data_IF_818736002517
#
_entry.id   IF_818736002517
#
_cell.length_a   1.000
_cell.length_b   1.000
_cell.length_c   1.000
_cell.angle_alpha   90.00
_cell.angle_beta   90.00
_cell.angle_gamma   90.00
#
_symmetry.space_group_name_H-M   'P 1'
#
loop_
_entity.id
_entity.type
_entity.pdbx_description
1 polymer ?
#
# COMPACT_ATOMS: atom_id res chain seq x y z
N UNK A 1 90.45 17.45 42.74
CA UNK A 1 90.62 18.73 43.03
C UNK A 1 89.24 19.82 42.99
N UNK A 2 88.53 20.00 43.94
CA UNK A 2 88.01 20.95 44.46
C UNK A 2 87.32 22.20 43.27
N UNK A 3 86.20 22.42 43.36
CA UNK A 3 85.21 22.89 44.04
C UNK A 3 83.64 23.31 44.18
N UNK A 4 83.27 23.18 45.55
CA UNK A 4 82.19 24.01 45.96
C UNK A 4 81.18 25.01 44.86
N UNK A 5 79.61 24.34 45.24
CA UNK A 5 78.97 25.11 45.64
C UNK A 5 77.96 25.40 44.98
N UNK A 6 76.64 26.01 45.02
CA UNK A 6 75.52 26.82 45.42
C UNK A 6 74.47 26.42 45.12
N UNK A 7 73.41 26.07 46.28
CA UNK A 7 71.66 26.52 46.76
C UNK A 7 71.58 27.71 45.86
N UNK A 8 70.61 27.85 44.95
CA UNK A 8 69.94 29.70 45.40
C UNK A 8 68.87 29.02 45.24
N UNK A 9 67.79 28.87 46.48
CA UNK A 9 66.11 28.47 46.86
C UNK A 9 65.73 30.61 46.06
N UNK A 10 65.16 29.98 45.16
CA UNK A 10 63.69 30.51 44.70
C UNK A 10 63.24 30.55 43.48
N UNK A 11 61.85 29.94 43.98
CA UNK A 11 60.62 30.57 43.73
C UNK A 11 59.31 29.23 43.88
N UNK A 12 58.31 29.15 44.55
CA UNK A 12 57.16 28.90 44.60
C UNK A 12 56.25 29.02 44.06
N UNK A 13 55.83 30.01 42.92
CA UNK A 13 54.99 30.89 42.01
C UNK A 13 54.31 30.47 40.94
N UNK A 14 55.03 29.43 40.05
CA UNK A 14 55.44 29.25 38.72
C UNK A 14 54.47 27.86 39.16
N UNK A 15 54.42 26.63 39.90
CA UNK A 15 53.35 25.66 40.37
C UNK A 15 51.61 25.62 40.44
N UNK A 16 51.33 27.17 41.26
CA UNK A 16 49.84 27.31 41.28
C UNK A 16 49.43 28.05 40.04
N UNK A 17 49.90 28.33 39.23
CA UNK A 17 49.39 29.25 37.63
C UNK A 17 48.99 27.87 36.66
N UNK A 18 50.38 26.75 36.70
CA UNK A 18 49.92 25.38 35.80
C UNK A 18 48.91 24.85 36.15
N UNK A 19 48.70 24.55 37.76
CA UNK A 19 47.42 24.06 38.55
C UNK A 19 46.10 24.46 37.87
N UNK A 20 45.93 25.95 38.35
CA UNK A 20 45.00 26.58 37.75
C UNK A 20 44.55 26.65 36.14
N UNK A 21 45.44 27.06 35.38
CA UNK A 21 45.23 26.46 33.83
C UNK A 21 44.50 24.98 33.86
N UNK A 22 45.00 23.94 34.25
CA UNK A 22 44.57 22.90 33.90
C UNK A 22 43.21 22.28 34.09
N UNK A 23 42.91 22.69 36.20
CA UNK A 23 41.29 22.72 35.84
C UNK A 23 40.66 23.38 35.04
N UNK A 24 41.16 24.40 34.63
CA UNK A 24 39.35 25.23 33.86
C UNK A 24 40.04 24.28 32.47
N UNK A 25 41.13 24.43 32.33
CA UNK A 25 40.65 23.33 30.76
C UNK A 25 39.94 22.03 30.82
N UNK A 26 39.98 21.71 31.89
CA UNK A 26 39.01 20.42 32.73
C UNK A 26 37.74 20.22 32.41
N UNK A 27 37.00 21.49 32.42
CA UNK A 27 35.86 22.01 32.76
C UNK A 27 35.43 22.44 31.61
N UNK A 28 36.30 22.75 30.86
CA UNK A 28 35.66 23.53 28.98
C UNK A 28 35.64 21.86 28.12
N UNK A 29 36.57 20.65 28.19
CA UNK A 29 36.94 19.23 27.89
C UNK A 29 35.45 18.78 28.25
N UNK A 30 34.70 19.02 29.35
CA UNK A 30 34.19 18.31 30.04
C UNK A 30 32.14 18.53 29.23
N UNK A 31 32.03 19.74 28.66
CA UNK A 31 30.91 20.09 28.22
C UNK A 31 30.51 19.32 27.05
N UNK A 32 31.30 19.10 26.11
CA UNK A 32 30.93 18.30 24.77
C UNK A 32 30.65 16.70 24.75
N UNK A 33 30.76 16.04 26.16
CA UNK A 33 31.07 14.96 25.76
C UNK A 33 30.08 13.93 26.14
N UNK A 34 28.74 14.66 26.50
CA UNK A 34 27.48 14.04 27.08
C UNK A 34 26.25 13.90 25.49
N UNK A 35 27.00 14.86 24.38
CA UNK A 35 26.82 14.42 23.38
C UNK A 35 27.14 13.55 22.51
N UNK A 36 28.58 13.75 22.51
CA UNK A 36 28.98 12.04 21.89
C UNK A 36 28.72 10.55 22.52
N UNK A 37 28.35 10.63 23.87
CA UNK A 37 28.11 9.89 24.27
C UNK A 37 26.56 9.44 23.76
N UNK A 38 25.81 10.43 23.78
CA UNK A 38 24.19 10.17 23.58
C UNK A 38 24.63 9.68 21.89
N UNK A 39 25.13 10.23 20.93
CA UNK A 39 25.40 9.74 19.46
C UNK A 39 26.02 8.29 19.82
N UNK A 40 26.91 8.00 20.32
CA UNK A 40 27.17 6.70 20.67
C UNK A 40 26.61 5.49 21.25
N UNK A 41 25.67 6.05 22.00
CA UNK A 41 24.54 5.02 22.27
C UNK A 41 23.40 4.81 21.41
N UNK A 42 23.16 5.96 20.67
CA UNK A 42 22.14 5.75 19.51
C UNK A 42 22.57 4.79 18.39
N UNK A 43 23.99 5.26 17.90
CA UNK A 43 24.40 4.11 16.96
C UNK A 43 24.83 2.77 17.36
N UNK A 44 24.74 2.45 18.64
CA UNK A 44 24.37 1.57 19.27
C UNK A 44 23.11 1.06 19.22
N UNK A 45 22.34 1.11 18.83
CA UNK A 45 20.46 1.01 19.26
C UNK A 45 20.33 1.49 20.89
N UNK A 46 21.21 2.03 21.15
CA UNK A 46 20.96 1.50 23.09
C UNK A 46 20.09 2.55 23.32
N UNK A 47 18.81 3.26 23.09
CA UNK A 47 18.00 4.31 23.45
C UNK A 47 17.89 4.73 24.29
N UNK A 48 17.36 3.61 25.27
CA UNK A 48 17.46 3.57 26.85
C UNK A 48 18.68 4.41 27.83
N UNK A 49 20.01 3.65 27.06
CA UNK A 49 21.43 4.53 27.78
C UNK A 49 21.31 5.97 27.16
N UNK A 50 21.15 6.20 26.12
CA UNK A 50 20.87 7.39 25.63
C UNK A 50 20.16 8.54 26.49
N UNK A 51 18.90 7.80 26.51
CA UNK A 51 17.58 8.98 27.80
C UNK A 51 18.57 8.87 29.22
N UNK A 52 19.31 8.16 29.38
CA UNK A 52 20.03 7.97 30.80
C UNK A 52 20.87 9.58 30.98
N UNK A 53 21.40 9.47 30.11
CA UNK A 53 22.71 10.39 29.58
C UNK A 53 22.11 12.00 29.73
N UNK A 54 21.34 12.16 28.88
CA UNK A 54 20.74 13.23 28.61
C UNK A 54 19.76 13.59 29.66
N UNK A 55 18.73 12.38 30.74
CA UNK A 55 18.69 12.70 31.90
C UNK A 55 19.40 13.36 32.60
N UNK A 56 20.66 12.88 32.92
CA UNK A 56 21.47 13.11 33.60
C UNK A 56 22.06 14.64 33.53
N UNK A 57 22.21 14.79 32.12
CA UNK A 57 22.63 16.59 31.88
C UNK A 57 21.18 17.33 32.32
N UNK A 58 20.27 17.12 32.05
CA UNK A 58 19.27 18.05 32.59
C UNK A 58 18.74 18.03 34.07
N UNK A 59 19.20 16.96 34.98
CA UNK A 59 19.35 16.90 36.54
C UNK A 59 20.48 18.48 36.75
N UNK A 60 21.85 18.10 36.24
CA UNK A 60 22.58 19.32 36.11
C UNK A 60 22.50 20.88 35.68
N UNK A 61 21.55 20.81 34.17
CA UNK A 61 21.59 21.70 33.69
C UNK A 61 20.28 21.96 33.02
N UNK A 62 19.19 22.32 33.75
CA UNK A 62 17.03 22.15 33.02
C UNK A 62 17.11 23.41 32.24
N UNK A 63 17.94 24.07 32.08
CA UNK A 63 17.64 24.82 30.82
C UNK A 63 18.56 25.09 29.49
N UNK A 64 19.29 23.74 29.64
CA UNK A 64 19.57 23.12 28.20
C UNK A 64 18.81 22.45 27.29
N UNK A 65 18.72 23.52 26.16
CA UNK A 65 17.58 23.47 25.29
C UNK A 65 17.89 22.15 24.45
N UNK A 66 19.19 21.62 23.88
CA UNK A 66 19.65 21.13 23.02
C UNK A 66 19.59 19.50 24.13
N UNK A 67 19.94 19.67 25.19
CA UNK A 67 19.36 18.35 26.09
C UNK A 67 18.11 17.97 25.62
N UNK A 68 17.17 19.22 26.25
CA UNK A 68 15.50 19.16 25.94
C UNK A 68 15.05 18.88 24.20
N UNK A 69 16.03 18.62 23.38
CA UNK A 69 15.65 18.55 22.02
C UNK A 69 16.30 17.05 21.83
N UNK A 70 17.03 16.91 22.72
CA UNK A 70 17.62 15.18 22.51
C UNK A 70 16.88 13.83 22.97
N UNK A 71 16.25 14.70 24.06
CA UNK A 71 15.15 14.20 24.50
C UNK A 71 13.88 14.03 23.99
N UNK A 72 13.43 15.21 23.54
CA UNK A 72 12.68 14.75 22.87
C UNK A 72 12.88 13.76 21.43
N UNK A 73 13.63 13.81 21.00
CA UNK A 73 14.27 12.83 19.77
C UNK A 73 13.75 11.27 20.29
N UNK A 74 14.41 11.11 21.35
CA UNK A 74 14.61 9.49 21.66
C UNK A 74 13.05 9.03 22.62
N UNK A 75 12.40 10.08 23.02
CA UNK A 75 11.03 9.99 23.66
C UNK A 75 10.28 9.62 22.07
N UNK A 76 10.65 10.52 21.15
CA UNK A 76 10.00 9.81 19.91
C UNK A 76 10.14 9.12 19.15
N UNK A 77 11.35 8.09 19.06
CA UNK A 77 11.65 6.85 19.22
C UNK A 77 10.89 5.85 19.88
N UNK A 78 11.04 5.85 21.04
CA UNK A 78 10.08 5.12 21.85
C UNK A 78 8.79 5.24 21.80
N UNK A 79 7.64 6.03 21.32
CA UNK A 79 6.75 5.83 21.21
C UNK A 79 6.00 6.82 22.10
N UNK A 80 6.96 7.39 23.09
CA UNK A 80 6.74 8.49 23.61
C UNK A 80 6.17 9.56 23.69
N UNK A 81 5.27 10.10 22.52
CA UNK A 81 4.71 11.14 21.95
C UNK A 81 4.63 12.31 22.55
N UNK A 82 3.72 11.96 23.22
CA UNK A 82 3.36 12.99 24.29
C UNK A 82 4.27 13.72 24.84
N UNK A 83 5.61 13.15 25.32
CA UNK A 83 6.27 13.74 26.27
C UNK A 83 7.60 14.30 25.50
N UNK A 84 7.33 13.38 23.95
CA UNK A 84 8.23 14.39 22.88
C UNK A 84 8.03 15.54 22.69
N UNK A 85 6.20 15.98 21.92
CA UNK A 85 5.71 16.95 21.55
C UNK A 85 5.76 17.93 22.98
N UNK A 86 5.97 17.66 24.15
CA UNK A 86 6.63 18.84 25.42
C UNK A 86 7.73 19.33 24.96
N UNK A 87 8.53 18.43 24.74
CA UNK A 87 9.97 19.01 24.92
C UNK A 87 10.03 19.87 23.23
N UNK A 88 9.97 19.00 22.41
CA UNK A 88 9.95 20.32 21.65
C UNK A 88 9.71 21.39 21.45
N UNK A 89 8.07 21.36 22.18
CA UNK A 89 7.67 22.61 22.49
C UNK A 89 8.22 23.86 23.63
N UNK A 90 8.70 23.08 24.26
CA UNK A 90 9.90 23.92 25.21
C UNK A 90 10.92 24.50 24.72
N UNK A 91 11.44 23.25 23.84
CA UNK A 91 12.44 24.35 23.01
C UNK A 91 12.22 25.34 21.67
N UNK A 92 11.25 25.10 21.54
CA UNK A 92 10.67 26.20 20.31
C UNK A 92 10.36 27.79 20.70
N UNK A 93 9.73 27.30 22.65
CA UNK A 93 9.25 28.67 22.94
C UNK A 93 10.22 29.38 23.03
N UNK A 94 11.75 28.92 23.13
CA UNK A 94 12.60 29.70 22.84
C UNK A 94 14.09 29.90 21.53
N UNK A 95 14.01 28.75 20.65
CA UNK A 95 13.95 29.05 19.27
C UNK A 95 13.32 28.37 18.38
N UNK A 96 12.26 29.74 18.05
CA UNK A 96 10.74 29.31 17.15
C UNK A 96 11.54 29.00 15.79
N UNK A 97 12.54 28.74 15.23
CA UNK A 97 12.35 28.83 13.58
C UNK A 97 14.29 27.28 13.87
N UNK A 98 13.96 27.04 14.86
CA UNK A 98 14.98 25.88 14.86
C UNK A 98 13.95 24.54 14.17
N UNK A 99 14.95 24.38 12.74
CA UNK A 99 14.58 23.52 11.97
C UNK A 99 14.39 21.81 11.97
N UNK A 100 15.49 21.52 13.06
CA UNK A 100 15.23 20.06 13.22
C UNK A 100 14.45 19.83 14.64
N UNK A 101 14.06 20.80 15.44
CA UNK A 101 12.90 20.40 16.20
C UNK A 101 11.93 20.52 15.60
N UNK A 102 11.71 21.72 14.65
CA UNK A 102 10.45 21.48 13.92
C UNK A 102 9.84 20.58 13.04
N UNK A 103 10.68 19.84 13.03
CA UNK A 103 11.06 18.45 11.56
C UNK A 103 10.57 17.29 12.57
N UNK A 104 11.14 17.32 13.90
CA UNK A 104 11.44 15.98 14.75
C UNK A 104 9.61 16.15 15.38
N UNK A 105 8.93 17.45 15.83
CA UNK A 105 7.68 17.64 15.87
C UNK A 105 6.66 17.47 14.99
N UNK A 106 6.92 17.81 13.79
CA UNK A 106 6.56 17.05 12.19
C UNK A 106 6.17 15.72 12.67
N UNK A 107 7.21 15.11 13.01
CA UNK A 107 7.39 13.64 12.73
C UNK A 107 6.47 13.04 13.79
N UNK A 108 6.62 13.53 15.18
CA UNK A 108 5.80 12.75 16.01
C UNK A 108 3.89 13.50 15.72
N UNK A 109 3.26 14.68 15.63
CA UNK A 109 2.50 15.18 15.25
C UNK A 109 1.91 13.85 14.21
N UNK A 110 2.66 13.60 12.97
CA UNK A 110 2.21 12.28 12.21
C UNK A 110 1.79 11.27 12.81
N UNK A 111 2.96 10.89 13.97
CA UNK A 111 2.79 9.49 14.28
C UNK A 111 1.18 9.34 14.93
N UNK A 112 0.95 10.64 15.66
CA UNK A 112 -0.20 10.70 16.41
C UNK A 112 -1.46 11.44 15.49
N UNK A 113 -1.23 11.37 13.89
CA UNK A 113 -2.48 11.54 12.93
C UNK A 113 -2.85 12.39 13.02
N UNK A 114 -2.15 13.35 13.43
CA UNK A 114 -2.33 15.19 13.67
C UNK A 114 -2.07 15.48 12.62
N UNK A 115 -2.31 15.31 11.01
CA UNK A 115 -1.88 15.87 10.01
C UNK A 115 -2.30 17.35 9.73
N UNK A 116 -3.07 17.96 9.67
CA UNK A 116 -3.20 19.31 10.25
C UNK A 116 -2.21 20.05 10.27
N UNK A 117 -1.81 19.64 11.74
CA UNK A 117 -1.14 20.09 12.83
C UNK A 117 0.74 19.85 12.52
N UNK A 118 0.81 18.74 11.78
CA UNK A 118 2.22 18.54 11.20
C UNK A 118 2.10 19.32 10.10
N UNK A 119 1.47 19.59 9.57
CA UNK A 119 1.54 20.29 7.58
C UNK A 119 2.15 21.79 8.38
N UNK A 120 1.26 22.19 9.11
CA UNK A 120 1.34 23.39 9.92
C UNK A 120 3.22 23.85 9.96
N UNK A 121 3.41 22.86 11.14
CA UNK A 121 5.12 23.21 11.64
C UNK A 121 5.93 22.98 10.62
N UNK A 122 5.76 21.82 9.30
CA UNK A 122 6.13 22.04 8.43
C UNK A 122 6.57 22.92 7.52
N UNK A 123 5.54 23.84 7.47
CA UNK A 123 5.31 25.31 6.46
C UNK A 123 6.12 26.31 7.77
N UNK A 124 6.25 26.28 8.87
CA UNK A 124 7.35 27.12 9.48
C UNK A 124 8.68 26.50 9.19
N UNK A 125 8.62 25.47 9.26
CA UNK A 125 10.55 24.95 8.96
C UNK A 125 10.56 25.36 7.38
N UNK A 126 9.77 24.60 6.88
CA UNK A 126 10.22 25.30 5.40
C UNK A 126 10.13 27.28 5.20
N UNK A 127 9.75 27.81 5.98
CA UNK A 127 9.85 29.44 6.14
C UNK A 127 10.91 29.53 6.69
N UNK A 128 11.55 28.67 7.20
CA UNK A 128 13.25 29.24 8.27
C UNK A 128 14.05 28.23 7.23
N UNK A 129 13.78 27.50 6.78
CA UNK A 129 14.79 26.79 5.33
C UNK A 129 14.11 26.74 4.16
N UNK A 130 14.30 27.57 3.25
CA UNK A 130 13.13 26.85 1.97
C UNK A 130 13.87 26.33 1.18
N UNK A 131 14.78 25.59 1.12
CA UNK A 131 15.91 24.90 0.27
C UNK A 131 15.85 23.98 1.05
N UNK A 132 15.61 23.30 2.48
CA UNK A 132 16.51 22.27 3.55
C UNK A 132 15.25 21.07 2.29
N UNK A 133 16.27 20.18 1.93
CA UNK A 133 15.76 19.02 1.34
C UNK A 133 14.78 17.88 2.17
N UNK A 134 15.45 17.67 3.41
CA UNK A 134 14.80 17.28 4.41
C UNK A 134 13.29 17.82 4.98
N UNK A 135 13.32 19.19 5.22
CA UNK A 135 11.78 19.73 5.01
C UNK A 135 10.82 19.75 4.21
N UNK A 136 11.04 19.96 2.99
CA UNK A 136 10.69 19.51 1.35
C UNK A 136 10.27 17.80 1.33
N UNK A 137 11.24 17.03 1.19
CA UNK A 137 10.77 15.85 1.51
C UNK A 137 9.78 15.37 2.43
N UNK A 138 10.17 15.79 3.71
CA UNK A 138 8.67 15.21 4.73
C UNK A 138 7.70 16.03 4.87
N UNK A 139 7.29 17.75 4.05
CA UNK A 139 6.12 17.88 3.60
C UNK A 139 5.49 17.69 2.51
N UNK A 140 6.43 16.83 1.51
CA UNK A 140 6.06 16.34 0.11
C UNK A 140 5.44 14.99 0.85
N UNK A 141 5.66 14.20 1.85
CA UNK A 141 5.47 12.72 1.75
C UNK A 141 3.90 13.11 2.98
N UNK A 142 3.63 14.24 3.47
CA UNK A 142 2.52 14.70 4.25
C UNK A 142 0.99 14.89 3.22
N UNK A 143 2.16 15.80 2.11
CA UNK A 143 0.58 16.12 1.32
C UNK A 143 0.91 15.27 0.42
N UNK A 144 1.41 13.80 0.06
CA UNK A 144 1.05 12.68 -0.44
C UNK A 144 0.30 11.72 0.24
N UNK A 145 0.12 11.89 1.58
CA UNK A 145 -0.65 11.09 2.87
C UNK A 145 -2.05 11.73 2.92
N UNK A 146 -1.90 13.38 2.44
CA UNK A 146 -3.18 14.05 2.38
C UNK A 146 -4.07 13.95 0.50
N UNK A 147 -3.42 13.04 0.02
CA UNK A 147 -3.92 12.85 -1.59
C UNK A 147 -3.52 14.21 -1.99
N UNK A 148 -3.10 15.34 -1.76
CA UNK A 148 -2.82 16.18 -2.13
C UNK A 148 -0.92 16.30 -3.32
N UNK A 149 -1.32 15.04 -4.09
CA UNK A 149 -0.93 14.68 -4.94
C UNK A 149 0.01 15.38 -6.24
N UNK A 150 -0.35 16.72 -6.80
CA UNK A 150 -0.07 17.89 -7.09
C UNK A 150 1.27 18.41 -6.75
N UNK A 151 1.03 19.11 -5.22
CA UNK A 151 1.39 19.95 -4.63
C UNK A 151 3.01 18.64 -4.04
N UNK A 152 2.57 17.49 -3.34
CA UNK A 152 3.34 16.53 -3.26
C UNK A 152 4.90 16.39 -4.40
N UNK A 153 4.25 15.96 -5.81
CA UNK A 153 5.00 16.04 -6.61
C UNK A 153 6.10 17.02 -7.38
N UNK A 154 5.42 18.40 -6.82
CA UNK A 154 5.95 19.75 -7.17
C UNK A 154 7.36 19.39 -6.00
N UNK A 155 6.63 19.68 -4.71
CA UNK A 155 8.11 19.33 -3.89
C UNK A 155 9.26 18.16 -4.20
N UNK A 156 9.03 17.00 -4.58
CA UNK A 156 9.47 15.95 -4.67
C UNK A 156 11.13 16.58 -5.95
N UNK A 157 9.90 17.40 -6.90
CA UNK A 157 10.81 17.71 -7.82
C UNK A 157 11.81 18.74 -7.59
N UNK A 158 11.31 20.24 -6.56
CA UNK A 158 11.84 21.01 -6.09
C UNK A 158 13.27 20.08 -5.54
N UNK A 159 13.37 19.03 -4.65
CA UNK A 159 14.46 18.53 -4.34
C UNK A 159 15.35 18.16 -5.25
N UNK A 160 14.75 17.62 -6.52
CA UNK A 160 16.15 17.19 -7.45
C UNK A 160 16.40 18.09 -8.74
N UNK A 161 15.88 19.24 -8.39
CA UNK A 161 17.13 20.57 -8.99
C UNK A 161 18.01 20.93 -8.06
N UNK A 162 18.03 20.44 -6.72
CA UNK A 162 19.81 20.92 -5.93
C UNK A 162 20.16 19.83 -6.16
N UNK A 163 19.67 18.65 -5.79
CA UNK A 163 19.87 17.20 -5.33
C UNK A 163 19.55 16.00 -6.37
N UNK A 164 19.76 15.82 -7.55
CA UNK A 164 19.31 15.20 -8.58
C UNK A 164 19.43 14.13 -8.43
N UNK A 165 20.27 13.15 -7.08
CA UNK A 165 20.20 11.46 -7.17
C UNK A 165 19.33 11.47 -5.44
N UNK A 166 18.76 12.71 -4.95
CA UNK A 166 18.15 12.17 -3.75
C UNK A 166 17.52 11.34 -3.81
N UNK A 167 17.87 10.29 -3.15
CA UNK A 167 16.79 8.97 -2.79
C UNK A 167 15.48 8.94 -2.50
N UNK A 168 15.27 10.14 -1.44
CA UNK A 168 14.26 10.15 -0.66
C UNK A 168 12.72 10.63 -2.06
N UNK A 169 13.54 11.49 -2.31
CA UNK A 169 12.81 12.69 -3.48
C UNK A 169 12.47 11.92 -4.95
N UNK A 170 13.42 10.79 -5.32
CA UNK A 170 13.31 10.09 -6.43
C UNK A 170 12.01 8.69 -5.59
N UNK A 171 12.08 8.29 -4.83
CA UNK A 171 11.65 7.00 -4.06
C UNK A 171 10.23 7.59 -4.18
N UNK A 172 9.85 9.02 -3.23
CA UNK A 172 8.97 10.05 -3.36
C UNK A 172 7.77 9.76 -4.63
N UNK A 173 8.43 10.38 -5.48
CA UNK A 173 8.39 10.81 -7.01
C UNK A 173 7.77 9.21 -7.61
N UNK A 174 8.39 7.97 -7.92
CA UNK A 174 8.08 6.74 -7.98
C UNK A 174 6.84 6.61 -7.37
N UNK A 175 6.38 6.59 -5.87
CA UNK A 175 5.45 6.38 -5.43
C UNK A 175 4.72 7.21 -5.78
N UNK A 176 4.11 8.45 -6.50
CA UNK A 176 3.04 8.92 -6.23
C UNK A 176 2.65 9.16 -8.03
N UNK A 177 3.91 8.28 -9.07
CA UNK A 177 3.52 7.91 -10.45
C UNK A 177 2.91 7.03 -10.29
N UNK A 178 2.67 5.95 -9.13
CA UNK A 178 1.59 4.44 -9.35
C UNK A 178 0.26 4.78 -8.97
N UNK A 179 -0.62 6.02 -8.91
CA UNK A 179 -1.43 6.00 -8.87
C UNK A 179 -1.57 7.02 -9.99
N UNK A 180 -2.14 6.55 -10.49
CA UNK A 180 -3.39 7.07 -11.52
C UNK A 180 -4.73 6.79 -11.10
N UNK A 181 -5.12 7.94 -10.92
CA UNK A 181 -6.70 8.20 -10.78
C UNK A 181 -7.68 7.73 -11.64
N UNK A 182 -7.55 7.27 -13.06
CA UNK A 182 -8.25 6.96 -13.79
C UNK A 182 -7.91 5.60 -14.28
N UNK A 183 -8.66 4.90 -15.00
CA UNK A 183 -8.42 3.56 -15.82
C UNK A 183 -9.45 3.71 -16.65
N UNK A 184 -9.07 3.05 -18.16
CA UNK A 184 -9.82 2.76 -19.19
C UNK A 184 -9.18 1.64 -19.45
N UNK A 185 -10.53 0.59 -19.82
CA UNK A 185 -9.71 -0.64 -20.58
C UNK A 185 -10.82 -1.17 -21.36
N UNK A 186 -10.56 -2.23 -22.54
CA UNK A 186 -11.29 -2.48 -23.49
C UNK A 186 -10.65 -4.01 -23.99
N UNK A 187 -11.67 -4.51 -23.55
CA UNK A 187 -11.56 -6.38 -23.70
C UNK A 187 -12.35 -6.73 -24.67
N UNK A 188 -11.96 -8.07 -25.29
CA UNK A 188 -13.00 -8.99 -26.03
C UNK A 188 -12.78 -10.49 -25.54
N UNK A 189 -13.64 -11.20 -25.61
CA UNK A 189 -13.60 -12.46 -25.06
C UNK A 189 -14.20 -13.21 -25.90
N UNK A 190 -14.03 -14.39 -26.62
CA UNK A 190 -14.27 -15.35 -27.49
C UNK A 190 -14.34 -16.80 -26.76
N UNK A 191 -15.43 -17.12 -27.08
CA UNK A 191 -15.53 -18.62 -26.62
C UNK A 191 -15.95 -19.49 -28.04
N UNK A 192 -15.04 -20.56 -28.37
CA UNK A 192 -15.22 -21.62 -29.23
C UNK A 192 -15.89 -22.92 -28.88
N UNK A 193 -16.89 -23.30 -29.16
CA UNK A 193 -17.55 -24.59 -28.73
C UNK A 193 -17.51 -25.48 -29.98
N UNK A 194 -17.39 -26.91 -29.36
CA UNK A 194 -17.73 -28.04 -30.65
C UNK A 194 -18.95 -28.49 -30.87
N UNK A 195 -20.11 -27.91 -29.92
CA UNK A 195 -21.16 -28.39 -29.80
C UNK A 195 -22.12 -27.41 -30.33
N UNK A 196 -22.07 -26.14 -30.55
CA UNK A 196 -22.97 -24.38 -30.86
C UNK A 196 -22.08 -23.82 -31.24
N UNK A 197 -23.13 -22.56 -31.91
CA UNK A 197 -22.26 -21.23 -32.47
C UNK A 197 -21.24 -20.97 -31.40
N UNK A 198 -20.35 -19.92 -31.81
CA UNK A 198 -18.98 -19.62 -31.17
C UNK A 198 -20.23 -17.94 -30.17
N UNK A 199 -19.55 -17.80 -29.45
CA UNK A 199 -19.70 -16.73 -28.38
C UNK A 199 -18.85 -15.19 -28.41
N UNK A 200 -19.42 -14.57 -28.08
CA UNK A 200 -18.54 -12.95 -28.52
C UNK A 200 -18.90 -12.19 -27.65
N UNK A 201 -18.09 -11.48 -26.54
CA UNK A 201 -18.14 -10.51 -25.12
C UNK A 201 -17.51 -9.35 -25.51
N UNK A 202 -17.79 -8.30 -25.69
CA UNK A 202 -16.86 -6.62 -25.72
C UNK A 202 -16.82 -6.71 -24.13
N UNK A 203 -15.71 -5.75 -23.86
CA UNK A 203 -16.31 -5.01 -22.37
C UNK A 203 -15.31 -3.86 -22.42
N UNK A 204 -15.85 -2.71 -22.24
CA UNK A 204 -15.45 -1.15 -21.93
C UNK A 204 -15.56 -1.04 -20.64
N UNK A 205 -14.54 -0.91 -19.76
CA UNK A 205 -14.65 -0.04 -18.38
C UNK A 205 -13.95 1.08 -18.35
N UNK A 206 -14.67 2.11 -17.04
CA UNK A 206 -13.92 3.27 -16.52
C UNK A 206 -14.10 3.06 -15.20
N UNK A 207 -12.34 3.11 -15.01
CA UNK A 207 -12.58 2.87 -13.11
C UNK A 207 -11.51 4.08 -12.90
N UNK A 208 -12.36 4.70 -11.58
CA UNK A 208 -12.09 5.91 -10.83
C UNK A 208 -11.42 5.38 -9.11
N UNK A 209 -10.21 5.57 -9.38
CA UNK A 209 -9.97 5.96 -8.00
C UNK A 209 -10.06 7.17 -6.97
N UNK A 210 -11.32 7.17 -6.55
CA UNK A 210 -11.85 8.24 -6.16
C UNK A 210 -10.74 9.21 -4.94
N UNK A 211 -10.41 8.16 -3.88
CA UNK A 211 -9.36 8.42 -2.89
C UNK A 211 -8.59 7.01 -2.58
N UNK A 212 -8.22 7.22 -1.68
CA UNK A 212 -7.45 5.83 -0.88
C UNK A 212 -8.57 4.45 -0.66
N UNK A 213 -9.65 5.61 0.12
CA UNK A 213 -10.35 4.28 0.33
C UNK A 213 -11.49 3.69 -0.84
N UNK A 214 -11.81 4.51 -1.82
CA UNK A 214 -13.28 4.62 -2.66
C UNK A 214 -12.13 4.23 -3.65
N UNK A 215 -12.92 3.24 -4.54
CA UNK A 215 -12.88 3.21 -5.81
C UNK A 215 -14.09 2.57 -6.31
N UNK A 216 -14.66 2.89 -7.93
CA UNK A 216 -15.55 2.66 -8.47
C UNK A 216 -15.30 2.50 -10.01
N UNK A 217 -16.02 1.51 -10.56
CA UNK A 217 -15.74 1.47 -11.67
C UNK A 217 -17.06 1.17 -12.18
N UNK A 218 -17.47 1.70 -13.99
CA UNK A 218 -18.52 1.42 -14.81
C UNK A 218 -18.14 0.57 -15.88
N UNK A 219 -19.18 0.20 -16.45
CA UNK A 219 -18.42 -0.88 -17.60
C UNK A 219 -20.22 -1.51 -18.20
N UNK A 220 -19.57 -1.12 -19.69
CA UNK A 220 -20.62 -2.07 -20.51
C UNK A 220 -19.89 -2.87 -21.30
N UNK A 221 -21.13 -4.10 -21.38
CA UNK A 221 -20.56 -4.98 -22.44
C UNK A 221 -21.55 -5.45 -22.98
N UNK A 222 -21.56 -5.65 -24.82
CA UNK A 222 -21.81 -6.57 -25.22
C UNK A 222 -21.80 -7.58 -25.54
N UNK A 223 -22.90 -8.23 -25.84
CA UNK A 223 -23.03 -9.66 -26.06
C UNK A 223 -23.13 -10.51 -27.35
N UNK A 224 -22.68 -11.62 -27.89
CA UNK A 224 -22.92 -12.22 -29.07
C UNK A 224 -23.17 -13.28 -28.69
N UNK A 225 -24.50 -13.97 -28.23
CA UNK A 225 -24.31 -15.66 -27.42
C UNK A 225 -25.01 -16.49 -27.93
N UNK A 226 -25.28 -17.47 -28.71
CA UNK A 226 -26.32 -18.38 -29.31
C UNK A 226 -27.27 -17.93 -30.33
N UNK A 227 -26.72 -16.86 -31.20
CA UNK A 227 -27.49 -16.05 -32.10
C UNK A 227 -28.29 -15.00 -31.44
N UNK A 228 -28.11 -14.82 -30.29
CA UNK A 228 -29.27 -13.32 -29.44
C UNK A 228 -27.88 -12.01 -29.23
N UNK A 229 -28.67 -11.26 -29.43
CA UNK A 229 -27.88 -9.70 -28.49
C UNK A 229 -27.82 -9.38 -27.70
N UNK A 230 -27.43 -9.12 -26.54
CA UNK A 230 -27.69 -8.43 -25.40
C UNK A 230 -26.40 -7.29 -25.41
N UNK A 231 -27.07 -6.33 -24.75
CA UNK A 231 -25.63 -5.47 -23.85
C UNK A 231 -26.31 -5.13 -22.30
N UNK A 232 -25.36 -5.51 -21.94
CA UNK A 232 -24.94 -5.24 -19.98
C UNK A 232 -24.29 -3.92 -19.71
N UNK A 233 -25.26 -3.32 -18.79
CA UNK A 233 -24.57 -2.19 -18.71
C UNK A 233 -24.25 -2.27 -17.19
N UNK A 234 -23.18 -2.23 -16.26
CA UNK A 234 -23.14 -2.36 -14.98
C UNK A 234 -22.25 -1.39 -13.84
N UNK A 235 -22.47 -1.18 -13.16
CA UNK A 235 -21.41 -0.31 -11.98
C UNK A 235 -21.06 -1.17 -10.96
N UNK A 236 -19.81 -1.09 -10.33
CA UNK A 236 -19.27 -1.68 -8.64
C UNK A 236 -18.73 -0.19 -8.06
N UNK A 237 -18.39 -0.42 -7.07
CA UNK A 237 -17.63 0.35 -5.79
C UNK A 237 -17.31 -0.64 -5.19
N UNK A 238 -16.35 -0.21 -4.51
CA UNK A 238 -15.15 -0.88 -3.47
C UNK A 238 -15.30 0.18 -2.41
N UNK A 239 -15.31 -0.19 -1.31
CA UNK A 239 -15.03 0.82 0.01
C UNK A 239 -14.14 -0.02 0.87
N UNK A 240 -12.34 0.70 1.16
CA UNK A 240 -11.95 -0.02 2.45
C UNK A 240 -11.97 0.73 3.65
N UNK A 241 -12.20 0.23 4.54
CA UNK A 241 -12.49 0.58 5.67
C UNK A 241 -11.14 -0.41 6.66
N UNK A 242 -10.61 0.67 7.39
CA UNK A 242 -9.33 -0.08 8.19
C UNK A 242 -8.72 -0.22 7.24
N UNK A 243 -7.04 -0.77 7.56
CA UNK A 243 -6.27 -0.91 6.73
C UNK A 243 -6.22 -2.12 6.05
N UNK A 244 -6.98 -3.08 6.59
CA UNK A 244 -7.12 -4.35 5.57
C UNK A 244 -8.39 -5.14 5.66
N UNK A 245 -9.43 -4.28 5.74
CA UNK A 245 -10.80 -4.52 5.48
C UNK A 245 -11.35 -3.75 3.89
N UNK A 246 -12.28 -4.82 3.60
CA UNK A 246 -12.79 -4.17 2.25
C UNK A 246 -14.27 -4.54 2.23
N UNK A 247 -15.12 -3.99 1.31
CA UNK A 247 -16.43 -3.98 0.66
C UNK A 247 -16.46 -4.00 -0.61
N UNK A 248 -17.22 -4.82 -1.33
CA UNK A 248 -17.34 -4.27 -2.86
C UNK A 248 -19.06 -4.68 -3.45
N UNK A 249 -19.83 -4.37 -3.61
CA UNK A 249 -20.92 -4.02 -4.37
C UNK A 249 -20.45 -3.62 -5.79
N UNK A 250 -21.90 -4.72 -6.71
CA UNK A 250 -21.74 -4.21 -8.11
C UNK A 250 -23.06 -4.29 -8.37
N UNK A 251 -24.23 -3.75 -9.14
CA UNK A 251 -25.87 -4.03 -9.80
C UNK A 251 -24.91 -3.78 -11.38
N UNK A 252 -25.63 -4.46 -11.88
CA UNK A 252 -26.09 -4.57 -13.41
C UNK A 252 -27.68 -4.83 -13.69
N UNK A 253 -27.58 -4.36 -15.09
CA UNK A 253 -29.06 -4.10 -16.00
C UNK A 253 -28.33 -4.67 -17.21
N UNK A 254 -29.47 -5.32 -18.37
CA UNK A 254 -29.58 -5.93 -19.51
C UNK A 254 -30.47 -5.90 -20.10
N UNK A 255 -30.65 -5.37 -21.71
CA UNK A 255 -31.77 -5.49 -22.31
C UNK A 255 -32.27 -6.73 -22.19
N UNK A 256 -33.73 -6.92 -22.13
CA UNK A 256 -35.19 -8.19 -22.08
C UNK A 256 -34.34 -9.16 -23.16
N UNK A 257 -33.39 -10.15 -23.03
CA UNK A 257 -33.07 -11.85 -23.65
C UNK A 257 -32.86 -12.97 -22.64
N UNK A 258 -33.12 -14.06 -23.18
CA UNK A 258 -32.47 -15.14 -22.42
C UNK A 258 -31.29 -15.74 -22.13
N UNK A 259 -30.09 -14.78 -22.90
CA UNK A 259 -29.06 -15.74 -22.78
C UNK A 259 -28.07 -14.89 -21.95
N UNK A 260 -28.05 -13.69 -20.95
CA UNK A 260 -27.49 -13.21 -19.73
C UNK A 260 -28.87 -12.54 -19.02
N UNK A 261 -28.97 -12.50 -17.62
CA UNK A 261 -29.04 -11.66 -16.55
C UNK A 261 -29.79 -10.67 -17.10
N UNK A 262 -31.13 -10.20 -16.69
CA UNK A 262 -31.45 -8.76 -17.05
C UNK A 262 -31.21 -7.95 -15.79
N UNK A 263 -31.20 -8.60 -15.08
CA UNK A 263 -29.98 -7.97 -13.54
C UNK A 263 -29.41 -8.46 -12.73
N UNK A 264 -28.36 -7.93 -12.12
CA UNK A 264 -27.27 -8.70 -11.06
C UNK A 264 -27.67 -7.69 -10.24
N UNK A 265 -27.18 -8.31 -8.94
CA UNK A 265 -26.41 -7.61 -7.87
C UNK A 265 -25.71 -8.24 -7.14
N UNK A 266 -24.26 -7.82 -6.19
CA UNK A 266 -23.27 -8.67 -5.86
C UNK A 266 -22.97 -7.85 -4.56
N UNK A 267 -22.63 -8.54 -3.48
CA UNK A 267 -21.64 -8.01 -2.66
C UNK A 267 -20.81 -8.82 -2.07
N UNK A 268 -19.46 -8.25 -1.72
CA UNK A 268 -18.46 -8.98 -1.71
C UNK A 268 -17.83 -8.15 -0.32
N UNK A 269 -17.35 -8.89 1.09
CA UNK A 269 -16.36 -8.40 1.92
C UNK A 269 -15.30 -8.87 2.04
N UNK A 270 -13.94 -8.55 2.08
CA UNK A 270 -13.05 -9.14 1.87
C UNK A 270 -11.65 -8.44 3.36
N UNK A 271 -10.69 -9.65 3.59
CA UNK A 271 -10.21 -9.40 5.16
C UNK A 271 -8.60 -9.74 4.97
N UNK A 272 -7.59 -9.10 5.40
CA UNK A 272 -6.65 -9.48 4.81
C UNK A 272 -5.76 -9.40 6.05
N UNK A 273 -4.91 -10.19 6.61
CA UNK A 273 -3.76 -10.46 7.37
C UNK A 273 -2.54 -10.28 6.46
N UNK A 274 -1.16 -10.28 7.54
CA UNK A 274 0.02 -9.47 7.48
C UNK A 274 0.33 -10.56 8.18
N UNK A 275 1.87 -11.22 7.50
CA UNK A 275 2.71 -12.07 8.31
C UNK A 275 4.17 -11.71 8.06
N UNK A 276 5.08 -11.84 9.25
CA UNK A 276 6.14 -11.18 9.67
C UNK A 276 7.50 -11.84 8.85
N UNK A 277 7.59 -13.12 9.65
CA UNK A 277 8.25 -14.17 10.12
C UNK A 277 8.14 -15.45 9.51
N UNK A 278 6.96 -15.68 9.00
CA UNK A 278 6.76 -17.02 8.32
C UNK A 278 6.90 -16.58 6.14
N UNK A 279 6.84 -17.86 5.73
CA UNK A 279 6.88 -18.30 4.16
C UNK A 279 5.64 -17.36 3.16
N UNK A 280 4.25 -17.34 4.00
CA UNK A 280 3.41 -17.01 3.73
C UNK A 280 3.13 -15.38 4.31
N UNK A 281 3.63 -14.73 3.42
CA UNK A 281 3.84 -13.30 3.57
C UNK A 281 2.46 -12.23 3.95
N UNK A 282 1.52 -13.10 3.48
CA UNK A 282 -0.01 -12.57 3.74
C UNK A 282 -0.92 -13.46 3.59
N UNK A 283 -1.95 -13.37 4.53
CA UNK A 283 -3.58 -13.64 3.81
C UNK A 283 -4.94 -12.96 3.75
N UNK A 284 -5.51 -13.13 2.22
CA UNK A 284 -6.41 -12.12 2.49
C UNK A 284 -8.07 -13.16 1.96
N UNK A 285 -8.75 -12.90 3.00
CA UNK A 285 -10.62 -13.92 2.75
C UNK A 285 -11.53 -13.14 2.26
N UNK A 286 -12.21 -13.40 1.16
CA UNK A 286 -13.50 -12.77 0.65
C UNK A 286 -14.51 -14.07 0.45
N UNK A 287 -15.60 -12.98 1.45
CA UNK A 287 -16.62 -13.89 0.92
C UNK A 287 -17.93 -12.83 0.27
N UNK A 288 -18.67 -13.86 -0.76
CA UNK A 288 -19.19 -13.33 -2.01
C UNK A 288 -20.25 -13.60 -1.49
N UNK A 289 -21.65 -12.81 -1.78
CA UNK A 289 -23.00 -13.30 -2.49
C UNK A 289 -23.22 -12.26 -3.87
N UNK A 290 -24.01 -13.31 -5.12
CA UNK A 290 -23.79 -12.96 -5.88
C UNK A 290 -25.81 -13.70 -6.58
N UNK A 291 -26.51 -12.70 -6.63
CA UNK A 291 -27.60 -12.64 -7.43
C UNK A 291 -27.81 -12.74 -8.73
N UNK A 292 -28.38 -13.48 -9.88
CA UNK A 292 -29.07 -13.31 -10.95
C UNK A 292 -30.18 -13.40 -11.66
N UNK A 293 -30.86 -12.58 -12.18
CA UNK A 293 -32.18 -12.64 -11.98
C UNK A 293 -32.02 -12.70 -13.73
N UNK A 294 -32.53 -13.73 -14.49
CA UNK A 294 -32.94 -14.48 -15.78
C UNK A 294 -34.55 -13.96 -15.97
N UNK A 295 -34.83 -13.86 -17.15
CA UNK A 295 -36.28 -13.89 -17.41
C UNK A 295 -36.96 -15.24 -17.07
N UNK A 296 -36.76 -16.46 -16.93
CA UNK A 296 -37.80 -17.67 -16.79
C UNK A 296 -36.46 -18.13 -15.03
N UNK A 297 -35.61 -17.79 -14.59
CA UNK A 297 -34.34 -18.15 -13.29
C UNK A 297 -33.98 -16.81 -12.64
N UNK A 298 -33.12 -17.99 -11.10
CA UNK A 298 -32.70 -17.03 -10.50
C UNK A 298 -31.95 -17.60 -9.81
N UNK A 299 -30.65 -17.19 -10.03
CA UNK A 299 -29.24 -17.93 -9.41
C UNK A 299 -29.04 -17.22 -8.28
N UNK A 300 -28.54 -17.78 -7.36
CA UNK A 300 -27.81 -17.08 -6.41
C UNK A 300 -26.82 -17.96 -6.18
N UNK A 301 -25.28 -17.67 -6.11
CA UNK A 301 -24.47 -17.95 -5.26
C UNK A 301 -23.48 -17.38 -4.22
N UNK A 302 -23.21 -18.67 -3.42
CA UNK A 302 -22.15 -17.94 -2.27
C UNK A 302 -20.89 -18.43 -2.54
N UNK A 303 -19.90 -17.54 -2.35
CA UNK A 303 -18.51 -18.00 -2.72
C UNK A 303 -17.57 -17.33 -1.50
N UNK A 304 -16.44 -18.22 -1.00
CA UNK A 304 -14.96 -17.67 -0.24
C UNK A 304 -14.09 -17.90 -0.83
N UNK A 305 -13.41 -17.36 -1.25
CA UNK A 305 -11.94 -16.84 -1.69
C UNK A 305 -11.14 -17.07 -0.61
N UNK A 306 -9.92 -17.38 -1.13
CA UNK A 306 -8.64 -17.46 -0.13
C UNK A 306 -7.42 -16.95 -1.08
N UNK A 307 -7.00 -15.60 -0.66
CA UNK A 307 -5.64 -15.63 -1.61
C UNK A 307 -4.95 -15.68 -0.76
N UNK A 308 -3.29 -16.17 -0.90
CA UNK A 308 -1.99 -16.23 -0.01
C UNK A 308 -0.92 -15.76 -0.69
N UNK A 309 -0.52 -14.90 -0.16
CA UNK A 309 0.91 -13.78 -0.53
C UNK A 309 2.35 -14.52 -0.76
N UNK A 310 2.91 -14.87 -1.51
CA UNK A 310 4.04 -15.66 -1.16
C UNK A 310 5.15 -15.13 -1.35
N UNK A 311 6.49 -15.53 -1.37
CA UNK A 311 8.03 -14.43 -1.38
C UNK A 311 7.98 -14.51 -2.84
N UNK A 312 8.67 -13.55 -3.29
CA UNK A 312 9.19 -12.81 -5.18
C UNK A 312 7.93 -12.50 -5.77
N UNK A 313 6.66 -12.23 -4.71
CA UNK A 313 5.28 -11.50 -5.35
C UNK A 313 4.19 -12.92 -5.66
N UNK A 314 4.59 -14.45 -5.85
CA UNK A 314 3.83 -15.16 -6.40
C UNK A 314 2.05 -14.90 -5.24
N UNK A 315 1.45 -15.99 -5.94
CA UNK A 315 -0.04 -15.45 -5.53
C UNK A 315 -0.46 -16.90 -5.31
N UNK A 316 -0.94 -17.53 -4.53
CA UNK A 316 -1.94 -19.04 -4.56
C UNK A 316 -3.42 -17.89 -3.84
N UNK A 317 -4.40 -18.97 -5.01
CA UNK A 317 -6.10 -18.39 -5.26
C UNK A 317 -6.38 -19.47 -5.18
N UNK A 318 -7.31 -19.59 -4.35
CA UNK A 318 -8.43 -20.99 -3.84
C UNK A 318 -9.63 -20.39 -3.42
N UNK A 319 -10.64 -20.63 -4.68
CA UNK A 319 -12.29 -20.44 -4.40
C UNK A 319 -12.78 -21.20 -4.29
N UNK A 320 -14.02 -21.32 -3.43
CA UNK A 320 -14.66 -22.53 -3.32
C UNK A 320 -16.10 -21.85 -3.34
N UNK A 321 -16.90 -22.23 -4.39
CA UNK A 321 -18.88 -21.96 -4.56
C UNK A 321 -19.91 -22.81 -4.88
N UNK A 322 -20.70 -22.17 -4.04
CA UNK A 322 -22.38 -23.32 -4.16
C UNK A 322 -23.03 -22.45 -4.88
N UNK A 323 -23.68 -22.63 -6.01
CA UNK A 323 -24.97 -22.09 -6.85
C UNK A 323 -26.50 -23.28 -6.28
N UNK A 324 -27.23 -21.80 -5.95
CA UNK A 324 -28.79 -22.60 -6.18
C UNK A 324 -29.35 -21.84 -7.11
N UNK A 325 -30.36 -22.42 -7.82
CA UNK A 325 -30.91 -22.30 -9.06
C UNK A 325 -32.16 -22.20 -8.50
N UNK A 326 -33.11 -21.28 -8.85
CA UNK A 326 -34.79 -21.43 -8.41
C UNK A 326 -35.59 -20.81 -9.96
N UNK A 327 -36.23 -21.86 -10.66
CA UNK A 327 -36.92 -21.47 -12.31
C UNK A 327 -38.24 -21.70 -11.87
N UNK A 328 -39.16 -20.97 -12.66
CA UNK A 328 -40.54 -21.75 -12.91
C UNK A 328 -41.35 -22.96 -11.94
N UNK A 329 -40.32 -23.88 -12.66
CA UNK A 329 -41.08 -25.31 -12.34
C UNK A 329 -40.11 -26.39 -11.12
N UNK A 330 -39.80 -25.60 -10.17
CA UNK A 330 -38.69 -25.80 -9.11
C UNK A 330 -37.76 -24.92 -8.89
N UNK A 331 -36.76 -25.93 -7.50
CA UNK A 331 -35.28 -25.38 -7.27
C UNK A 331 -34.16 -25.97 -7.40
N UNK A 332 -33.22 -25.91 -7.86
CA UNK A 332 -32.26 -27.03 -7.91
C UNK A 332 -31.31 -27.10 -6.57
N UNK A 333 -31.05 -28.42 -6.16
CA UNK A 333 -29.99 -28.29 -4.92
C UNK A 333 -28.66 -27.34 -5.06
N UNK A 334 -28.06 -27.15 -4.27
CA UNK A 334 -26.71 -26.72 -4.17
C UNK A 334 -26.08 -27.29 -4.90
N UNK A 335 -25.09 -26.51 -6.08
CA UNK A 335 -23.99 -27.23 -6.57
C UNK A 335 -22.83 -27.07 -6.11
N UNK A 336 -22.00 -27.80 -5.67
CA UNK A 336 -20.15 -26.99 -5.76
C UNK A 336 -19.89 -26.64 -6.68
N UNK A 337 -18.65 -25.49 -6.65
CA UNK A 337 -17.69 -25.83 -7.76
C UNK A 337 -15.91 -25.06 -7.25
N UNK A 338 -15.38 -25.67 -7.36
CA UNK A 338 -13.86 -24.93 -6.90
C UNK A 338 -13.17 -24.64 -7.84
N UNK A 339 -11.79 -23.25 -7.50
CA UNK A 339 -10.71 -22.99 -8.35
C UNK A 339 -9.50 -22.82 -8.21
N UNK A 340 -8.43 -23.29 -8.69
CA UNK A 340 -7.50 -22.77 -7.68
C UNK A 340 -6.43 -22.08 -8.80
N UNK A 341 -6.30 -20.74 -8.43
CA UNK A 341 -4.88 -20.03 -9.70
C UNK A 341 -3.77 -19.90 -8.74
N UNK A 342 -2.76 -19.94 -9.30
CA UNK A 342 -1.38 -19.49 -9.47
C UNK A 342 -0.78 -18.70 -10.16
N UNK A 343 -0.72 -17.44 -9.41
CA UNK A 343 0.19 -15.91 -9.81
C UNK A 343 1.85 -16.07 -9.91
N UNK A 344 2.31 -15.49 -10.90
CA UNK A 344 3.48 -15.69 -11.08
C UNK A 344 3.96 -14.34 -11.73
N UNK A 345 4.97 -13.38 -11.46
CA UNK A 345 5.82 -12.78 -11.76
C UNK A 345 6.83 -13.39 -12.46
N UNK A 346 7.10 -13.21 -13.86
CA UNK A 346 7.85 -13.25 -14.67
C UNK A 346 9.14 -12.72 -14.74
N UNK A 347 9.05 -11.68 -15.40
CA UNK A 347 9.69 -10.30 -15.39
C UNK A 347 8.91 -8.98 -14.90
N UNK A 348 10.25 -7.99 -14.72
CA UNK A 348 9.69 -6.33 -14.19
C UNK A 348 7.80 -6.18 -15.10
N UNK A 349 7.98 -6.47 -16.77
CA UNK A 349 6.97 -6.08 -16.91
C UNK A 349 5.89 -7.43 -17.52
N UNK A 350 6.14 -8.33 -17.02
CA UNK A 350 5.42 -9.67 -17.44
C UNK A 350 4.84 -10.17 -16.28
N UNK A 351 3.87 -10.35 -16.13
CA UNK A 351 3.50 -11.45 -15.26
C UNK A 351 2.02 -12.30 -15.72
N UNK A 352 2.09 -13.84 -15.13
CA UNK A 352 1.34 -14.86 -15.58
C UNK A 352 0.81 -14.67 -14.75
N UNK A 353 -0.29 -15.76 -15.08
CA UNK A 353 -0.81 -17.16 -14.72
C UNK A 353 -1.51 -18.18 -14.67
N UNK A 354 -1.81 -19.37 -13.55
CA UNK A 354 -2.47 -20.59 -14.40
C UNK A 354 -3.30 -20.88 -13.77
N UNK A 355 -4.83 -21.25 -14.16
CA UNK A 355 -6.07 -21.46 -13.38
C UNK A 355 -6.52 -23.00 -13.72
N UNK A 356 -6.87 -23.89 -12.92
CA UNK A 356 -7.75 -24.83 -12.37
C UNK A 356 -8.83 -24.35 -12.09
N UNK A 357 -10.08 -25.20 -12.68
CA UNK A 357 -11.33 -25.48 -11.71
C UNK A 357 -11.99 -26.65 -12.56
N UNK A 358 -13.06 -26.85 -11.60
CA UNK A 358 -13.78 -28.37 -11.56
C UNK A 358 -14.91 -27.87 -10.72
N UNK A 359 -16.72 -28.09 -10.96
CA UNK A 359 -17.31 -28.50 -10.85
C UNK A 359 -18.19 -28.03 -11.88
N UNK A 360 -19.58 -27.40 -11.28
CA UNK A 360 -21.22 -27.38 -12.26
C UNK A 360 -20.86 -26.02 -12.85
N UNK A 361 -21.52 -26.31 -14.35
CA UNK A 361 -20.91 -25.41 -15.30
C UNK A 361 -21.63 -24.17 -14.93
N UNK A 362 -21.28 -23.32 -16.21
CA UNK A 362 -21.83 -21.96 -16.31
C UNK A 362 -23.21 -21.26 -16.16
N UNK A 363 -23.47 -20.74 -15.65
CA UNK A 363 -25.18 -20.28 -15.54
C UNK A 363 -25.63 -19.72 -17.05
N UNK A 364 -25.13 -19.63 -17.45
CA UNK A 364 -25.77 -19.37 -19.30
C UNK A 364 -26.71 -19.70 -19.95
N UNK A 365 -27.06 -20.82 -19.76
CA UNK A 365 -28.06 -22.02 -20.16
C UNK A 365 -28.90 -22.57 -18.50
N UNK A 366 -30.06 -21.44 -18.87
CA UNK A 366 -30.62 -22.07 -17.52
C UNK A 366 -31.17 -23.55 -17.34
N UNK A 367 -31.63 -24.35 -18.35
CA UNK A 367 -32.57 -25.30 -18.35
C UNK A 367 -31.14 -26.50 -18.53
N UNK A 368 -29.73 -25.90 -17.94
CA UNK A 368 -28.56 -27.33 -17.68
C UNK A 368 -28.14 -27.19 -16.59
N UNK A 369 -28.42 -25.93 -15.60
CA UNK A 369 -27.57 -25.68 -14.61
C UNK A 369 -27.84 -26.67 -13.38
N UNK A 370 -26.69 -27.11 -13.05
CA UNK A 370 -25.89 -27.56 -12.12
C UNK A 370 -26.10 -29.34 -12.89
N UNK A 371 -26.05 -29.39 -13.57
CA UNK A 371 -26.50 -30.83 -14.59
C UNK A 371 -25.21 -31.70 -14.89
N UNK A 372 -24.25 -30.78 -15.42
CA UNK A 372 -23.42 -31.31 -16.00
C UNK A 372 -22.09 -30.31 -15.11
N UNK A 373 -21.03 -31.57 -15.15
CA UNK A 373 -19.63 -31.39 -14.09
C UNK A 373 -18.54 -30.74 -15.36
N UNK A 374 -17.50 -29.52 -15.11
CA UNK A 374 -16.68 -29.56 -15.81
C UNK A 374 -15.57 -29.39 -15.00
N UNK A 375 -14.50 -29.24 -15.91
CA UNK A 375 -13.32 -29.03 -15.55
C UNK A 375 -12.68 -28.04 -16.79
N UNK A 376 -11.91 -26.88 -16.53
CA UNK A 376 -11.21 -26.30 -16.47
C UNK A 376 -10.06 -26.10 -16.38
N UNK A 377 -8.97 -25.18 -17.72
CA UNK A 377 -7.31 -25.55 -17.13
C UNK A 377 -7.14 -24.15 -18.06
N UNK A 378 -5.94 -23.36 -17.60
CA UNK A 378 -6.03 -22.39 -18.65
C UNK A 378 -4.94 -21.56 -18.15
N UNK A 379 -4.74 -20.50 -18.26
CA UNK A 379 -3.43 -19.61 -17.98
C UNK A 379 -3.96 -17.75 -18.53
N UNK A 380 -3.56 -16.99 -18.22
CA UNK A 380 -3.38 -15.70 -18.95
C UNK A 380 -1.78 -14.80 -18.78
N UNK A 381 -1.15 -14.01 -19.42
CA UNK A 381 -0.26 -13.43 -19.50
C UNK A 381 -0.58 -12.33 -19.04
N UNK A 382 0.28 -11.23 -18.43
CA UNK A 382 0.15 -9.64 -18.72
C UNK A 382 1.02 -8.65 -18.56
N UNK A 383 0.90 -7.94 -19.52
CA UNK A 383 2.31 -7.30 -20.06
C UNK A 383 2.67 -5.92 -20.19
N UNK A 384 3.02 -5.29 -19.14
CA UNK A 384 3.16 -3.58 -19.17
C UNK A 384 4.60 -3.05 -20.01
N UNK A 385 3.44 -2.30 -20.76
CA UNK A 385 4.78 -1.56 -21.99
C UNK A 385 5.27 -0.12 -21.28
N UNK A 386 4.28 0.30 -20.02
CA UNK A 386 4.65 1.46 -19.66
C UNK A 386 4.00 1.47 -17.90
N UNK A 387 4.00 2.35 -17.24
CA UNK A 387 3.27 2.26 -15.64
C UNK A 387 2.37 2.67 -16.08
N UNK A 388 1.84 3.54 -17.04
CA UNK A 388 0.02 3.93 -17.78
C UNK A 388 -0.78 2.42 -18.67
N UNK A 389 0.40 1.88 -19.41
CA UNK A 389 -0.21 0.55 -19.97
C UNK A 389 -0.03 -0.45 -19.87
N UNK A 390 -1.25 -1.39 -20.59
CA UNK A 390 -1.05 -2.88 -20.12
C UNK A 390 -1.84 -3.81 -21.27
N UNK A 391 -1.30 -4.90 -21.60
CA UNK A 391 -2.22 -5.96 -22.41
C UNK A 391 -2.18 -6.90 -21.52
N UNK A 392 -3.41 -7.98 -21.37
CA UNK A 392 -3.54 -8.83 -20.94
C UNK A 392 -4.30 -9.84 -22.16
N UNK A 393 -3.96 -10.98 -21.94
CA UNK A 393 -4.42 -12.02 -22.89
C UNK A 393 -4.25 -13.56 -22.18
N UNK A 394 -5.51 -14.40 -22.10
CA UNK A 394 -5.58 -15.39 -21.55
C UNK A 394 -6.10 -16.84 -22.40
N UNK A 395 -5.96 -17.74 -22.21
CA UNK A 395 -6.57 -18.65 -22.76
C UNK A 395 -6.88 -19.95 -21.63
N UNK A 396 -8.19 -20.31 -21.96
CA UNK A 396 -8.79 -21.23 -20.89
C UNK A 396 -9.62 -22.48 -21.80
N UNK A 397 -9.18 -24.04 -21.57
CA UNK A 397 -10.17 -25.12 -21.95
C UNK A 397 -11.05 -25.32 -20.53
N UNK A 398 -12.73 -25.54 -21.72
CA UNK A 398 -13.14 -26.05 -20.45
C UNK A 398 -13.75 -27.67 -20.92
N UNK A 399 -13.61 -28.83 -20.27
CA UNK A 399 -14.13 -29.99 -21.14
C UNK A 399 -15.10 -30.25 -19.80
N UNK A 400 -16.16 -30.51 -20.54
CA UNK A 400 -17.32 -30.94 -20.13
C UNK A 400 -18.03 -32.57 -20.48
N UNK A 401 -19.01 -32.17 -19.30
CA UNK A 401 -19.70 -33.68 -19.97
C UNK A 401 -20.32 -34.34 -21.69
N UNK A 402 -20.29 -35.36 -21.94
CA UNK A 402 -20.18 -35.75 -23.27
C UNK A 402 -19.88 -35.34 -24.31
N UNK A 403 -18.25 -35.15 -23.90
CA UNK A 403 -17.63 -34.70 -24.79
C UNK A 403 -17.64 -33.38 -25.65
N UNK A 404 -18.30 -32.54 -25.14
CA UNK A 404 -18.44 -31.11 -24.97
C UNK A 404 -17.52 -30.36 -24.62
N UNK A 405 -16.88 -29.24 -25.51
CA UNK A 405 -15.85 -28.28 -25.28
C UNK A 405 -15.87 -26.87 -25.58
N UNK A 406 -15.35 -26.63 -24.26
CA UNK A 406 -15.55 -24.52 -24.86
C UNK A 406 -13.93 -24.43 -24.50
N UNK A 407 -13.24 -23.74 -25.31
CA UNK A 407 -12.09 -22.83 -25.27
C UNK A 407 -12.52 -21.28 -25.58
N UNK A 408 -11.78 -20.60 -24.29
CA UNK A 408 -11.88 -19.05 -24.32
C UNK A 408 -10.69 -18.63 -24.78
N UNK A 409 -10.86 -17.42 -25.48
CA UNK A 409 -9.60 -16.63 -25.38
C UNK A 409 -9.84 -15.50 -25.58
N UNK A 410 -8.75 -14.62 -24.82
CA UNK A 410 -9.11 -12.60 -24.10
C UNK A 410 -8.34 -12.24 -24.41
N UNK A 411 -8.65 -11.06 -25.02
CA UNK A 411 -7.33 -9.78 -24.84
C UNK A 411 -8.09 -8.92 -24.24
N UNK A 412 -7.55 -7.57 -23.30
CA UNK A 412 -8.01 -6.48 -23.36
C UNK A 412 -6.40 -5.69 -23.21
N UNK A 413 -6.61 -4.37 -23.50
CA UNK A 413 -5.79 -3.70 -23.27
C UNK A 413 -6.65 -2.50 -22.15
N UNK A 414 -5.27 -1.87 -20.97
CA UNK A 414 -5.99 -1.18 -20.46
C UNK A 414 -4.83 0.41 -20.33
N UNK A 415 -5.25 1.43 -20.28
CA UNK A 415 -4.59 3.06 -20.22
C UNK A 415 -5.10 3.05 -18.77
N UNK A 416 -3.97 3.82 -17.92
CA UNK A 416 -4.01 4.90 -16.69
C UNK A 416 -3.80 5.82 -17.26
N UNK A 417 -4.40 7.26 -16.01
CA UNK A 417 -3.86 8.75 -16.47
C UNK A 417 -4.41 9.29 -15.12
#
# INVERSE_FOLDING_TARGET
MFCRSHLDLRQPAAAFVVGLCLLVSSSLLAEDDWQQQVRSAVDQRQITAALAVVNLRLAGAPDDMEAHAWRGRLLAWTGHWQDAETEYQLVLNKFPNDVDVLTGLADVLLWQQQYSEALAVLEQARSAAPQNPEVLVRRARLLALLERTSEARAQFQAVLTYDSSNPAAVSGLASLAGVSKYELRIGEEADLFNYTENAQVETITFTAHLNRAWTTTIGVSPYHLFGENAVKIWAEAAYRFHHNNWVRVLGAGANPQDVVPESEALIEYGHGFRFSDVWVKGLESSYQEHSLWYRGAQVVTLNTTQVAYLPQQWTWTLSVTGAHTRFAGGESDWVPSGSARLGVPLFRSLSGNLLFAVGAENFAQVDQIGRLSARTYGGGLRYRFSESQDVTAFVARQDRAYGQKQTSLGLSYGIRF
#
